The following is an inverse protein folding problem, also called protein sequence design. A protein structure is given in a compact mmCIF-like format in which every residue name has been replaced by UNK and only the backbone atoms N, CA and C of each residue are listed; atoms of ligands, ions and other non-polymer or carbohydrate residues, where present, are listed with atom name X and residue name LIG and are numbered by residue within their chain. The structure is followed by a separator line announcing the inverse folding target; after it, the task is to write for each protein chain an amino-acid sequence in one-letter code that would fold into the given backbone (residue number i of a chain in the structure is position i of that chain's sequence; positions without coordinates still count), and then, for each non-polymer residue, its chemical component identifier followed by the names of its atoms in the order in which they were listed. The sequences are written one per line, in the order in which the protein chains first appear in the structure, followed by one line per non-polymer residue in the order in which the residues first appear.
data_IF_279088970483
#
_entry.id   IF_279088970483
#
_cell.length_a   1.000
_cell.length_b   1.000
_cell.length_c   1.000
_cell.angle_alpha   90.00
_cell.angle_beta   90.00
_cell.angle_gamma   90.00
#
_symmetry.space_group_name_H-M   'P 1'
#
loop_
_entity.id
_entity.type
_entity.pdbx_description
1 polymer ?
#
# COMPACT_ATOMS: atom_id res chain seq x y z
N UNK A 1 74.89 22.27 -3.61
CA UNK A 1 74.04 23.50 -3.09
C UNK A 1 73.47 24.39 -4.19
N UNK A 2 72.54 24.89 -4.22
CA UNK A 2 71.87 25.84 -5.33
C UNK A 2 72.31 26.02 -6.47
N UNK A 3 70.64 26.34 -7.63
CA UNK A 3 70.61 26.98 -8.76
C UNK A 3 69.24 26.09 -9.42
N UNK A 4 68.26 26.72 -9.44
CA UNK A 4 67.41 27.67 -9.37
C UNK A 4 67.55 28.86 -10.76
N UNK A 5 66.71 28.31 -11.78
CA UNK A 5 65.77 29.08 -12.96
C UNK A 5 64.46 29.54 -12.15
N UNK A 6 63.93 30.37 -12.55
CA UNK A 6 63.86 31.52 -13.49
C UNK A 6 62.42 31.06 -14.62
N UNK A 7 61.06 32.01 -14.81
CA UNK A 7 60.64 33.31 -14.29
C UNK A 7 59.36 33.59 -14.48
N UNK A 8 58.59 34.61 -14.68
CA UNK A 8 57.24 34.90 -14.21
C UNK A 8 56.14 35.12 -15.53
N UNK A 9 55.16 35.50 -15.65
CA UNK A 9 54.59 37.09 -15.08
C UNK A 9 53.08 37.04 -14.85
N UNK A 10 52.50 37.52 -13.93
CA UNK A 10 51.15 38.58 -13.78
C UNK A 10 51.28 39.27 -14.72
N UNK A 11 50.45 39.81 -15.59
CA UNK A 11 49.95 41.64 -15.60
C UNK A 11 48.47 41.37 -16.13
N UNK A 12 48.36 42.67 -15.30
CA UNK A 12 46.63 43.45 -15.24
C UNK A 12 46.92 44.75 -15.69
N UNK A 13 45.90 44.94 -16.61
CA UNK A 13 45.20 46.27 -16.06
C UNK A 13 44.19 46.43 -16.42
N UNK A 14 43.21 46.95 -15.32
CA UNK A 14 41.58 47.65 -15.72
C UNK A 14 41.87 49.15 -15.68
N UNK A 15 41.40 49.73 -16.27
CA UNK A 15 39.93 50.97 -15.49
C UNK A 15 39.48 51.73 -16.55
N UNK A 16 37.49 51.42 -16.40
CA UNK A 16 36.92 52.25 -16.43
C UNK A 16 36.62 52.98 -17.79
N UNK A 17 35.36 53.11 -18.21
CA UNK A 17 34.27 54.20 -18.22
C UNK A 17 32.84 54.77 -18.29
N UNK A 18 32.02 54.95 -17.61
CA UNK A 18 31.32 55.77 -17.68
C UNK A 18 29.91 54.98 -19.38
N UNK A 19 28.39 54.86 -18.63
CA UNK A 19 27.43 55.82 -18.91
C UNK A 19 26.52 54.76 -20.21
N UNK A 20 25.20 54.94 -20.20
CA UNK A 20 24.08 55.66 -20.72
C UNK A 20 22.59 54.40 -20.28
N UNK A 21 22.13 55.11 -19.51
CA UNK A 21 20.68 54.79 -19.40
C UNK A 21 19.64 56.07 -20.12
N UNK A 22 19.48 55.37 -20.97
CA UNK A 22 17.61 56.36 -21.44
C UNK A 22 16.96 55.81 -22.71
N UNK A 23 15.95 55.22 -22.03
CA UNK A 23 14.64 55.50 -22.99
C UNK A 23 14.47 55.67 -24.96
N UNK A 24 13.46 55.11 -25.10
CA UNK A 24 12.46 55.33 -26.08
C UNK A 24 11.47 54.11 -26.60
N UNK A 25 10.33 53.65 -25.98
CA UNK A 25 8.99 54.36 -26.71
C UNK A 25 8.35 54.15 -27.79
N UNK A 26 7.64 53.26 -27.88
CA UNK A 26 5.85 53.30 -28.47
C UNK A 26 4.84 52.19 -28.51
N UNK A 27 3.84 52.61 -27.68
CA UNK A 27 2.58 53.27 -28.67
C UNK A 27 1.93 51.55 -28.71
N UNK A 28 0.75 51.67 -28.03
CA UNK A 28 -0.80 52.15 -27.77
C UNK A 28 -1.21 50.78 -26.81
N UNK A 29 -1.90 50.47 -25.96
CA UNK A 29 -2.86 51.62 -25.17
C UNK A 29 -4.08 51.62 -25.98
N UNK A 30 -5.49 50.95 -25.76
CA UNK A 30 -6.77 51.87 -25.73
C UNK A 30 -7.73 50.81 -24.92
N UNK A 31 -8.14 50.63 -23.72
CA UNK A 31 -8.77 50.41 -22.93
C UNK A 31 -9.97 51.07 -22.86
N UNK A 32 -11.62 49.94 -23.45
CA UNK A 32 -12.72 51.03 -23.10
C UNK A 32 -14.23 50.03 -22.34
N UNK A 33 -14.90 50.65 -21.57
CA UNK A 33 -15.50 49.82 -20.72
C UNK A 33 -16.86 50.34 -20.65
N UNK A 34 -17.53 49.53 -20.97
CA UNK A 34 -19.50 49.71 -21.01
C UNK A 34 -19.82 48.93 -20.47
N UNK A 35 -20.83 48.94 -19.13
CA UNK A 35 -21.66 48.62 -18.50
C UNK A 35 -23.37 48.72 -19.01
N UNK A 36 -23.93 48.38 -18.93
CA UNK A 36 -25.72 48.65 -19.40
C UNK A 36 -26.27 47.12 -18.79
N UNK A 37 -28.09 47.67 -18.19
CA UNK A 37 -28.44 46.80 -17.15
C UNK A 37 -29.68 45.65 -17.69
N UNK A 38 -29.91 45.19 -17.54
CA UNK A 38 -30.95 44.34 -17.60
C UNK A 38 -32.39 44.94 -17.66
N UNK A 39 -33.75 44.13 -18.48
CA UNK A 39 -34.30 43.26 -17.86
C UNK A 39 -35.32 42.04 -18.78
N UNK A 40 -35.31 41.06 -18.36
CA UNK A 40 -36.66 39.73 -18.17
C UNK A 40 -37.65 39.53 -19.43
N UNK A 41 -37.51 38.99 -20.00
CA UNK A 41 -38.60 38.03 -20.54
C UNK A 41 -38.42 36.64 -21.32
N UNK A 42 -39.00 35.77 -21.50
CA UNK A 42 -40.32 34.80 -20.96
C UNK A 42 -40.89 33.43 -21.62
N UNK A 43 -41.15 32.89 -21.09
CA UNK A 43 -41.61 31.39 -21.84
C UNK A 43 -41.37 30.36 -22.71
N UNK A 44 -41.64 29.31 -22.90
CA UNK A 44 -41.40 28.23 -22.78
C UNK A 44 -42.15 27.31 -24.07
N UNK A 45 -41.01 26.64 -24.91
CA UNK A 45 -41.77 25.97 -26.43
C UNK A 45 -40.76 24.61 -25.56
N UNK A 46 -41.74 23.56 -26.06
CA UNK A 46 -41.91 21.90 -25.35
C UNK A 46 -41.84 21.64 -26.89
N UNK A 47 -40.98 20.96 -27.16
CA UNK A 47 -40.71 20.12 -28.69
C UNK A 47 -39.65 18.90 -28.68
N UNK A 48 -40.26 18.05 -28.68
CA UNK A 48 -39.90 16.07 -28.65
C UNK A 48 -39.41 15.95 -29.59
N UNK A 49 -38.64 14.43 -29.51
CA UNK A 49 -38.16 13.22 -30.28
C UNK A 49 -37.28 14.24 -31.17
N UNK A 50 -36.10 12.16 -31.21
CA UNK A 50 -35.82 12.54 -32.46
C UNK A 50 -34.18 12.14 -32.64
N UNK A 51 -33.27 12.14 -31.18
CA UNK A 51 -32.47 11.54 -30.65
C UNK A 51 -31.17 12.28 -30.95
N UNK A 52 -30.13 12.31 -30.32
CA UNK A 52 -28.48 12.76 -30.27
C UNK A 52 -28.07 11.84 -29.38
N UNK A 53 -26.43 12.36 -29.64
CA UNK A 53 -25.64 11.81 -28.49
C UNK A 53 -25.15 13.04 -28.34
N UNK A 54 -25.82 13.45 -26.84
CA UNK A 54 -25.90 14.98 -26.64
C UNK A 54 -24.18 15.14 -25.89
N UNK A 55 -23.23 16.02 -26.52
CA UNK A 55 -22.21 16.55 -25.99
C UNK A 55 -22.34 17.10 -24.90
N UNK A 56 -22.71 16.65 -24.31
CA UNK A 56 -23.06 17.65 -22.83
C UNK A 56 -21.52 18.33 -22.41
N UNK A 57 -21.58 19.37 -22.00
CA UNK A 57 -20.60 19.96 -21.52
C UNK A 57 -20.16 19.08 -20.45
N UNK A 58 -18.75 18.79 -20.10
CA UNK A 58 -18.57 17.96 -19.05
C UNK A 58 -18.72 18.70 -17.77
N UNK A 59 -19.36 18.21 -17.15
CA UNK A 59 -19.77 18.71 -15.21
C UNK A 59 -18.46 18.94 -14.56
N UNK A 60 -17.75 19.52 -13.60
CA UNK A 60 -17.03 19.94 -12.60
C UNK A 60 -16.98 18.25 -12.22
N UNK A 61 -17.84 17.59 -11.87
CA UNK A 61 -17.84 16.42 -11.66
C UNK A 61 -16.90 15.22 -12.32
N UNK A 62 -17.29 15.48 -13.67
CA UNK A 62 -16.87 14.25 -14.46
C UNK A 62 -15.46 14.86 -15.17
N UNK A 63 -14.81 15.99 -15.06
CA UNK A 63 -13.86 16.38 -15.35
C UNK A 63 -13.01 15.68 -13.75
N UNK A 64 -12.85 16.12 -12.38
CA UNK A 64 -12.71 15.24 -11.53
C UNK A 64 -12.92 13.94 -11.78
N UNK A 65 -13.73 13.00 -11.57
CA UNK A 65 -13.81 11.54 -12.10
C UNK A 65 -12.54 11.34 -13.39
N UNK A 66 -12.59 11.84 -14.13
CA UNK A 66 -12.02 11.88 -15.46
C UNK A 66 -10.30 12.17 -14.77
N UNK A 67 -9.99 13.39 -13.84
CA UNK A 67 -8.37 13.12 -13.55
C UNK A 67 -8.45 12.59 -12.44
N UNK A 68 -8.92 11.54 -11.90
CA UNK A 68 -9.17 10.72 -10.74
C UNK A 68 -8.67 9.40 -11.43
N UNK A 69 -9.41 8.94 -12.34
CA UNK A 69 -9.47 7.58 -13.62
C UNK A 69 -7.58 7.54 -13.65
N UNK A 70 -7.19 8.99 -14.83
CA UNK A 70 -5.94 9.48 -15.27
C UNK A 70 -4.95 8.83 -13.94
N UNK A 71 -4.95 9.82 -12.90
CA UNK A 71 -4.13 9.11 -11.36
C UNK A 71 -4.14 8.02 -11.07
N UNK A 72 -4.93 6.99 -11.05
CA UNK A 72 -4.97 5.72 -10.95
C UNK A 72 -4.51 5.04 -12.16
N UNK A 73 -4.31 5.01 -13.36
CA UNK A 73 -3.74 4.85 -14.20
C UNK A 73 -2.50 4.97 -14.30
N UNK A 74 -1.98 6.16 -13.94
CA UNK A 74 -0.70 6.50 -13.71
C UNK A 74 0.11 6.33 -13.03
N UNK A 75 -0.62 5.75 -11.55
CA UNK A 75 -0.26 5.39 -10.11
C UNK A 75 0.33 4.10 -10.43
N UNK A 76 -0.70 3.20 -11.24
CA UNK A 76 -0.49 1.64 -11.53
C UNK A 76 0.80 1.90 -12.65
N UNK A 77 0.88 2.20 -13.65
CA UNK A 77 2.11 2.19 -14.68
C UNK A 77 3.34 2.57 -13.48
N UNK A 78 3.32 3.51 -13.01
CA UNK A 78 4.71 4.16 -11.94
C UNK A 78 4.57 3.22 -10.72
N UNK A 79 4.04 2.31 -10.67
CA UNK A 79 3.78 1.60 -9.37
C UNK A 79 4.01 2.61 -7.95
N UNK A 80 3.00 3.46 -7.92
CA UNK A 80 2.78 4.29 -6.39
C UNK A 80 1.35 4.19 -5.85
N UNK A 81 2.22 4.53 -4.85
CA UNK A 81 0.90 4.46 -4.04
C UNK A 81 -0.27 6.51 -4.13
N UNK A 82 -1.28 5.74 -4.34
CA UNK A 82 -2.42 7.11 -4.62
C UNK A 82 -2.73 7.36 -2.98
N UNK A 83 -2.54 8.64 -2.09
CA UNK A 83 -2.81 8.83 -0.98
C UNK A 83 -3.80 10.09 -0.99
N UNK A 84 -4.44 9.83 0.12
CA UNK A 84 -5.81 11.05 0.43
C UNK A 84 -5.52 12.40 -0.31
N UNK A 85 -4.21 13.31 0.25
CA UNK A 85 -3.81 14.34 -0.17
C UNK A 85 -3.27 14.10 -1.50
N UNK A 86 -2.60 13.39 -2.31
CA UNK A 86 -2.60 13.66 -3.24
C UNK A 86 -4.03 13.61 -4.40
N UNK A 87 -4.68 13.14 -3.44
CA UNK A 87 -6.33 12.93 -4.45
C UNK A 87 -6.79 14.43 -4.48
N UNK A 88 -6.64 15.26 -3.42
CA UNK A 88 -7.16 16.43 -2.53
C UNK A 88 -6.44 17.31 -3.64
N UNK A 89 -4.97 17.41 -3.54
CA UNK A 89 -4.23 18.18 -4.38
C UNK A 89 -4.61 17.98 -6.00
N UNK A 90 -4.63 17.03 -6.54
CA UNK A 90 -4.60 17.07 -8.08
C UNK A 90 -5.86 16.52 -8.68
N UNK A 91 -6.92 16.35 -7.96
CA UNK A 91 -7.89 16.02 -8.81
C UNK A 91 -9.47 17.19 -8.04
N UNK A 92 -9.01 16.88 -7.03
CA UNK A 92 -10.49 18.03 -6.44
C UNK A 92 -10.43 19.37 -5.92
N UNK A 93 -8.99 19.59 -5.96
CA UNK A 93 -8.70 21.25 -5.42
C UNK A 93 -9.12 21.49 -3.95
N UNK A 94 -8.89 22.53 -3.35
CA UNK A 94 -8.83 23.13 -1.99
C UNK A 94 -10.13 22.97 -1.71
N UNK A 95 -10.91 23.38 -2.47
CA UNK A 95 -12.74 23.66 -1.82
C UNK A 95 -13.56 21.70 -2.26
N UNK A 96 -12.65 21.26 -2.94
CA UNK A 96 -13.30 19.83 -3.60
C UNK A 96 -13.29 18.98 -2.85
N UNK A 97 -13.09 19.13 -1.16
CA UNK A 97 -12.97 17.86 -0.23
C UNK A 97 -14.54 17.37 -0.24
N UNK A 98 -15.55 17.67 -0.01
CA UNK A 98 -17.00 17.81 0.27
C UNK A 98 -17.42 16.61 -0.70
N UNK A 99 -16.67 16.68 -2.30
CA UNK A 99 -17.14 15.91 -3.16
C UNK A 99 -16.36 14.71 -3.28
N UNK A 100 -15.42 13.93 -2.82
CA UNK A 100 -14.90 13.08 -2.85
C UNK A 100 -15.32 11.54 -3.35
N UNK A 101 -16.77 11.71 -1.89
CA UNK A 101 -17.59 10.42 -1.83
C UNK A 101 -17.78 9.97 -3.49
N UNK A 102 -18.73 10.72 -3.43
CA UNK A 102 -19.50 10.59 -5.39
C UNK A 102 -18.20 10.77 -6.26
N UNK A 103 -17.61 11.29 -6.43
CA UNK A 103 -16.10 11.21 -7.44
C UNK A 103 -15.17 9.79 -7.30
N UNK A 104 -15.06 9.62 -6.08
CA UNK A 104 -14.52 8.07 -5.49
C UNK A 104 -15.35 6.78 -6.37
N UNK A 105 -16.34 6.60 -5.87
CA UNK A 105 -17.80 6.26 -5.95
C UNK A 105 -17.45 6.32 -7.92
N UNK A 106 -17.74 6.93 -8.50
CA UNK A 106 -17.93 7.17 -10.03
C UNK A 106 -16.54 6.93 -10.59
N UNK A 107 -15.44 7.31 -10.01
CA UNK A 107 -14.69 6.91 -10.83
C UNK A 107 -14.11 4.84 -10.60
N UNK A 108 -14.41 4.63 -9.45
CA UNK A 108 -14.20 3.43 -9.54
C UNK A 108 -15.63 2.32 -10.27
N UNK A 109 -16.56 3.16 -10.84
CA UNK A 109 -17.76 2.39 -12.13
C UNK A 109 -16.68 2.43 -13.47
N UNK A 110 -15.87 3.44 -13.50
CA UNK A 110 -15.18 3.94 -14.76
C UNK A 110 -13.80 2.60 -14.79
N UNK A 111 -13.10 2.65 -13.45
CA UNK A 111 -12.25 1.80 -13.73
C UNK A 111 -12.44 0.53 -13.94
N UNK A 112 -13.49 0.02 -13.42
CA UNK A 112 -13.97 -1.61 -13.18
C UNK A 112 -15.02 -1.73 -14.50
N UNK A 113 -15.79 -1.01 -15.61
CA UNK A 113 -15.91 -1.12 -16.28
C UNK A 113 -15.39 -1.04 -17.93
N UNK A 114 -14.37 -0.21 -17.92
CA UNK A 114 -13.46 0.28 -18.96
C UNK A 114 -12.33 -0.27 -18.64
N UNK A 115 -11.32 -0.77 -17.34
CA UNK A 115 -10.22 -0.87 -17.80
C UNK A 115 -10.05 -2.25 -17.02
N UNK A 116 -10.91 -2.66 -16.03
CA UNK A 116 -10.89 -4.52 -15.21
C UNK A 116 -10.14 -3.82 -14.38
N UNK A 117 -10.07 -2.92 -14.17
CA UNK A 117 -9.35 -2.25 -12.31
C UNK A 117 -10.22 -1.59 -11.43
N UNK A 118 -9.52 -1.67 -10.31
CA UNK A 118 -10.32 -0.90 -8.95
C UNK A 118 -9.32 -0.43 -8.12
N UNK A 119 -9.47 0.82 -7.24
CA UNK A 119 -8.81 1.23 -6.44
C UNK A 119 -8.94 0.73 -5.24
N UNK A 120 -7.77 -0.26 -4.84
CA UNK A 120 -8.04 -0.78 -3.23
C UNK A 120 -7.39 0.11 -2.10
N UNK A 121 -7.38 -0.19 -1.07
CA UNK A 121 -6.95 0.82 0.36
C UNK A 121 -5.96 -0.44 0.94
N UNK A 122 -4.86 0.23 1.07
CA UNK A 122 -3.86 -0.47 1.53
C UNK A 122 -3.92 -0.74 2.97
N UNK A 123 -3.62 -1.83 3.93
CA UNK A 123 -3.86 -1.94 5.24
C UNK A 123 -2.69 -1.32 5.79
N UNK A 124 -3.20 -1.00 7.38
CA UNK A 124 -2.06 -0.64 8.54
C UNK A 124 -0.49 -1.27 7.71
N UNK A 125 -0.17 -0.03 8.49
CA UNK A 125 1.28 -0.40 8.50
C UNK A 125 1.10 -0.86 9.71
N UNK A 126 1.71 -2.40 9.66
CA UNK A 126 2.12 -3.03 11.16
C UNK A 126 3.30 -2.30 12.20
N UNK A 127 2.71 -1.97 13.12
CA UNK A 127 3.47 -0.93 14.16
C UNK A 127 4.70 -2.27 14.76
N UNK A 128 5.47 -3.11 14.29
CA UNK A 128 6.16 -3.44 14.24
C UNK A 128 7.14 -4.18 15.40
N UNK A 129 8.09 -2.58 15.24
CA UNK A 129 9.15 -2.78 17.03
C UNK A 129 8.35 -2.14 18.16
N UNK A 130 9.35 -2.37 19.21
CA UNK A 130 8.76 -2.65 20.55
C UNK A 130 8.55 -1.06 20.41
N UNK A 131 9.11 0.13 20.23
CA UNK A 131 8.76 1.17 20.25
C UNK A 131 7.57 2.04 19.30
N UNK A 132 7.33 1.43 18.25
CA UNK A 132 5.71 1.61 17.69
C UNK A 132 4.58 1.12 18.64
N UNK A 133 4.83 -0.16 19.08
CA UNK A 133 4.07 -0.98 20.11
C UNK A 133 3.61 -0.28 21.22
N UNK A 134 4.25 0.59 21.71
CA UNK A 134 4.74 1.10 23.27
C UNK A 134 3.55 2.98 22.46
N UNK A 135 3.87 3.10 21.34
CA UNK A 135 3.56 4.24 21.16
C UNK A 135 2.11 3.73 20.40
N UNK A 136 1.75 3.17 20.31
CA UNK A 136 0.34 2.54 19.64
C UNK A 136 -0.42 2.45 20.72
N UNK A 137 0.09 2.44 22.21
CA UNK A 137 -0.52 1.96 23.31
C UNK A 137 -1.29 3.12 23.93
N UNK A 138 -0.17 4.24 23.62
CA UNK A 138 -0.76 5.68 24.09
C UNK A 138 -1.67 6.14 23.00
N UNK A 139 -2.47 5.73 21.67
CA UNK A 139 -3.21 6.62 21.21
C UNK A 139 -4.77 5.41 21.31
N UNK A 140 -5.56 6.14 22.18
CA UNK A 140 -6.67 5.59 22.51
C UNK A 140 -7.88 4.96 21.29
N UNK A 141 -7.83 5.70 20.41
CA UNK A 141 -8.32 5.71 19.11
C UNK A 141 -7.18 5.59 17.50
N UNK A 142 -6.88 4.24 17.48
CA UNK A 142 -6.22 3.85 16.37
C UNK A 142 -7.47 3.86 14.83
N UNK A 143 -7.25 4.80 14.32
CA UNK A 143 -7.44 4.77 12.72
C UNK A 143 -8.02 3.74 11.85
N UNK A 144 -8.88 3.50 11.83
CA UNK A 144 -8.27 2.11 11.16
C UNK A 144 -8.11 2.06 9.70
N UNK A 145 -8.35 3.37 8.86
CA UNK A 145 -8.04 3.48 7.12
C UNK A 145 -7.03 4.63 7.57
N UNK A 146 -5.91 4.33 6.68
CA UNK A 146 -4.47 4.66 6.17
C UNK A 146 -5.33 5.58 4.98
N UNK A 147 -6.15 5.45 4.24
CA UNK A 147 -6.95 6.56 3.60
C UNK A 147 -5.89 6.40 2.12
N UNK A 148 -5.10 5.43 1.76
CA UNK A 148 -4.13 5.41 0.87
C UNK A 148 -3.78 3.51 -0.12
N UNK A 149 -4.57 4.04 -1.60
CA UNK A 149 -4.69 3.18 -2.32
C UNK A 149 -3.92 2.80 -3.33
N UNK A 150 -3.51 1.65 -3.58
CA UNK A 150 -3.57 0.92 -4.91
C UNK A 150 -4.14 0.49 -5.79
N UNK A 151 -3.95 0.30 -7.05
CA UNK A 151 -4.75 -0.22 -8.55
C UNK A 151 -4.99 -1.48 -8.43
N UNK A 152 -5.40 -2.27 -8.56
CA UNK A 152 -5.64 -3.63 -8.87
C UNK A 152 -6.53 -4.47 -10.04
N UNK A 153 -6.06 -5.32 -10.29
CA UNK A 153 -7.14 -6.18 -11.66
C UNK A 153 -8.13 -6.68 -10.83
N UNK A 154 -9.38 -6.44 -11.42
CA UNK A 154 -10.85 -6.97 -11.58
C UNK A 154 -11.28 -8.37 -12.26
N UNK A 155 -10.29 -8.10 -13.22
CA UNK A 155 -10.02 -9.56 -14.00
C UNK A 155 -10.32 -10.75 -13.43
N UNK A 156 -11.06 -11.62 -13.75
CA UNK A 156 -11.21 -13.14 -13.29
C UNK A 156 -9.85 -13.71 -13.93
N UNK A 157 -9.07 -14.83 -12.93
CA UNK A 157 -7.79 -15.14 -12.84
C UNK A 157 -7.79 -15.58 -14.56
N UNK A 158 -9.00 -16.33 -14.72
CA UNK A 158 -8.34 -16.69 -16.19
C UNK A 158 -8.13 -16.09 -17.56
N UNK A 159 -8.26 -14.74 -17.26
CA UNK A 159 -8.19 -13.38 -18.20
C UNK A 159 -6.50 -12.89 -17.27
N UNK A 160 -6.06 -13.23 -16.59
CA UNK A 160 -4.78 -13.03 -15.66
C UNK A 160 -3.34 -13.73 -16.14
N UNK A 161 -3.59 -14.36 -17.33
CA UNK A 161 -2.52 -15.42 -18.14
C UNK A 161 -1.80 -14.02 -18.69
N UNK A 162 -0.16 -14.67 -18.73
CA UNK A 162 1.00 -13.74 -19.29
C UNK A 162 0.78 -13.56 -21.17
N UNK A 163 -0.02 -14.04 -21.85
CA UNK A 163 -0.62 -14.58 -22.70
C UNK A 163 -1.88 -13.53 -23.07
N UNK A 164 -2.52 -13.59 -22.26
CA UNK A 164 -3.70 -11.96 -22.37
C UNK A 164 -3.29 -11.14 -21.58
N UNK A 165 -2.56 -10.45 -20.38
CA UNK A 165 -1.91 -9.39 -19.89
C UNK A 165 -0.39 -9.53 -20.32
N UNK A 166 0.21 -9.23 -20.88
CA UNK A 166 1.55 -9.32 -21.34
C UNK A 166 2.06 -7.71 -20.28
N UNK A 167 3.52 -8.34 -19.39
CA UNK A 167 3.85 -6.98 -18.66
C UNK A 167 4.45 -6.09 -19.44
N UNK A 168 3.46 -4.40 -18.75
CA UNK A 168 3.91 -3.32 -19.48
C UNK A 168 5.30 -3.34 -19.89
N UNK A 169 6.19 -3.56 -19.74
CA UNK A 169 7.57 -3.42 -19.88
C UNK A 169 8.30 -4.70 -19.94
N UNK A 170 8.42 -5.34 -21.29
CA UNK A 170 8.97 -6.43 -21.54
C UNK A 170 10.47 -6.44 -21.58
N UNK A 171 11.53 -7.20 -21.12
CA UNK A 171 11.27 -8.20 -19.96
C UNK A 171 11.34 -7.74 -18.44
N UNK A 172 11.81 -5.92 -18.28
CA UNK A 172 12.30 -6.42 -16.62
C UNK A 172 11.01 -6.18 -15.84
N UNK A 173 9.96 -5.86 -16.15
CA UNK A 173 8.68 -5.81 -15.51
C UNK A 173 8.01 -7.18 -14.59
N UNK A 174 8.42 -8.44 -15.88
CA UNK A 174 8.12 -9.70 -15.56
C UNK A 174 9.27 -10.38 -14.35
N UNK A 175 10.24 -10.05 -14.58
CA UNK A 175 11.83 -9.95 -13.61
C UNK A 175 11.30 -9.59 -12.56
N UNK A 176 10.70 -7.91 -12.38
CA UNK A 176 10.73 -7.63 -11.30
C UNK A 176 9.60 -8.52 -10.50
N UNK A 177 8.29 -8.80 -11.21
CA UNK A 177 7.37 -9.46 -10.81
C UNK A 177 7.82 -10.93 -10.10
N UNK A 178 8.53 -11.37 -10.64
CA UNK A 178 9.17 -13.12 -10.49
C UNK A 178 9.78 -12.85 -9.30
N UNK A 179 10.70 -11.79 -8.51
CA UNK A 179 11.53 -11.48 -7.76
C UNK A 179 10.91 -10.93 -6.49
N UNK A 180 10.01 -10.08 -6.51
CA UNK A 180 9.50 -9.52 -5.61
C UNK A 180 8.37 -10.38 -4.98
N UNK A 181 7.72 -11.45 -5.87
CA UNK A 181 7.06 -12.43 -5.19
C UNK A 181 7.61 -13.92 -4.66
N UNK A 182 9.05 -13.98 -5.54
CA UNK A 182 9.78 -15.17 -4.39
C UNK A 182 10.44 -14.63 -3.05
N UNK A 183 10.71 -13.03 -3.41
CA UNK A 183 10.85 -12.72 -1.84
C UNK A 183 10.20 -12.80 -0.65
N UNK A 184 8.84 -12.06 -1.18
CA UNK A 184 7.54 -12.36 -0.63
C UNK A 184 7.19 -13.84 0.09
N UNK A 185 7.06 -14.42 -1.42
CA UNK A 185 7.49 -16.03 -0.84
C UNK A 185 7.97 -16.27 0.04
N UNK A 186 9.80 -16.09 0.09
CA UNK A 186 10.72 -16.76 1.20
C UNK A 186 10.10 -16.06 2.52
N UNK A 187 9.81 -14.91 2.68
CA UNK A 187 8.94 -14.38 4.00
C UNK A 187 8.50 -14.57 4.57
N UNK A 188 7.06 -15.09 3.97
CA UNK A 188 5.58 -15.53 4.29
C UNK A 188 5.83 -17.30 4.50
N UNK A 189 6.66 -18.34 3.99
CA UNK A 189 7.06 -19.10 4.28
C UNK A 189 8.06 -19.50 5.57
N UNK A 190 8.97 -18.20 6.00
CA UNK A 190 9.59 -18.44 7.30
C UNK A 190 8.74 -18.23 8.46
N UNK A 191 7.33 -17.46 8.31
CA UNK A 191 6.24 -17.52 9.58
C UNK A 191 6.30 -15.56 8.96
N UNK A 192 6.27 -15.03 8.17
CA UNK A 192 6.29 -13.86 7.99
C UNK A 192 7.09 -12.20 8.11
N UNK A 193 8.24 -12.97 9.13
CA UNK A 193 9.54 -12.31 9.23
C UNK A 193 10.85 -12.77 9.01
N UNK A 194 11.71 -11.99 8.54
CA UNK A 194 13.19 -12.84 8.11
C UNK A 194 14.11 -12.02 8.45
N UNK A 195 15.15 -12.73 9.12
CA UNK A 195 16.55 -11.46 9.70
C UNK A 195 17.26 -11.81 8.26
N UNK A 196 18.15 -10.26 7.80
CA UNK A 196 18.75 -10.11 6.59
C UNK A 196 19.89 -11.06 6.20
N UNK A 197 20.70 -11.46 7.13
CA UNK A 197 21.61 -12.61 7.19
C UNK A 197 21.09 -14.46 6.46
N UNK A 198 19.48 -14.22 6.84
CA UNK A 198 18.95 -15.00 6.26
C UNK A 198 18.31 -14.97 5.07
N UNK A 199 18.01 -13.95 4.16
CA UNK A 199 17.34 -13.14 3.27
C UNK A 199 18.90 -13.55 2.30
N UNK A 200 20.01 -12.95 2.62
CA UNK A 200 20.41 -13.31 1.84
C UNK A 200 21.31 -14.41 1.48
N UNK A 201 21.40 -15.34 2.49
CA UNK A 201 21.42 -16.57 2.42
C UNK A 201 20.70 -17.17 1.29
N UNK A 202 19.22 -16.91 1.24
CA UNK A 202 18.21 -17.72 -0.22
C UNK A 202 18.63 -16.74 -1.34
N UNK A 203 18.26 -15.35 -1.17
CA UNK A 203 19.56 -14.70 -2.89
C UNK A 203 20.48 -14.96 -3.18
N UNK A 204 21.67 -16.07 -2.53
CA UNK A 204 22.90 -16.58 -3.28
C UNK A 204 22.90 -17.71 -3.31
N UNK A 205 21.69 -18.72 -2.83
CA UNK A 205 21.14 -20.32 -3.68
C UNK A 205 20.62 -19.70 -4.66
N UNK A 206 19.80 -18.19 -5.37
CA UNK A 206 19.37 -18.26 -6.45
C UNK A 206 20.15 -17.39 -7.43
N UNK A 207 21.47 -17.12 -7.45
CA UNK A 207 22.26 -16.57 -7.74
C UNK A 207 22.23 -14.89 -7.74
N UNK A 208 21.59 -14.37 -6.77
CA UNK A 208 20.88 -12.67 -6.84
C UNK A 208 21.21 -12.40 -5.63
N UNK A 209 22.76 -12.50 -5.17
CA UNK A 209 23.14 -11.31 -4.13
C UNK A 209 23.37 -10.94 -4.38
N UNK A 210 24.43 -10.37 -5.56
CA UNK A 210 24.93 -9.43 -5.86
C UNK A 210 24.24 -8.22 -7.21
N UNK A 211 23.32 -9.27 -7.62
CA UNK A 211 22.74 -8.50 -8.96
C UNK A 211 21.40 -9.31 -9.50
N UNK A 212 20.54 -8.56 -9.38
CA UNK A 212 19.44 -9.08 -9.97
C UNK A 212 19.22 -8.88 -11.74
N UNK A 213 18.26 -9.78 -12.28
CA UNK A 213 17.64 -9.66 -13.44
C UNK A 213 17.26 -7.94 -13.97
N UNK A 214 17.48 -7.01 -13.00
CA UNK A 214 16.59 -5.30 -12.62
C UNK A 214 17.57 -4.43 -12.33
N UNK A 215 18.39 -4.90 -11.25
CA UNK A 215 19.48 -3.78 -10.52
C UNK A 215 20.28 -4.22 -9.60
N UNK A 216 21.65 -3.57 -8.89
CA UNK A 216 21.80 -4.50 -8.02
C UNK A 216 21.00 -4.56 -7.08
N UNK A 217 21.70 -5.73 -5.61
CA UNK A 217 20.32 -6.68 -5.05
C UNK A 217 20.19 -5.39 -3.73
N UNK A 218 20.91 -4.94 -3.34
CA UNK A 218 20.72 -3.61 -2.25
C UNK A 218 19.54 -2.68 -2.66
N UNK A 219 19.73 -1.94 -3.99
CA UNK A 219 19.36 -1.00 -4.77
C UNK A 219 17.53 -1.69 -5.23
N UNK A 220 17.43 -2.70 -5.27
CA UNK A 220 16.44 -3.41 -5.33
C UNK A 220 16.07 -3.58 -3.93
N UNK A 221 16.36 -4.35 -2.94
CA UNK A 221 15.83 -4.31 -1.67
C UNK A 221 15.17 -3.02 -1.37
N UNK A 222 15.89 -1.86 -1.54
CA UNK A 222 15.87 -0.33 -1.46
C UNK A 222 14.10 -0.38 -2.00
N UNK A 223 14.26 -0.54 -3.28
CA UNK A 223 13.55 -0.14 -4.33
C UNK A 223 11.88 -0.81 -3.79
N UNK A 224 12.00 -1.61 -3.44
CA UNK A 224 10.53 -2.89 -2.79
C UNK A 224 10.50 -2.48 -1.35
N UNK A 225 11.13 -1.70 -0.52
CA UNK A 225 10.55 -1.29 0.45
C UNK A 225 9.94 0.44 0.13
N UNK A 226 10.93 1.10 -0.37
CA UNK A 226 10.00 2.33 -1.31
C UNK A 226 8.43 2.26 -1.88
N UNK A 227 8.54 0.88 -2.43
CA UNK A 227 7.37 0.64 -3.44
C UNK A 227 6.21 0.02 -2.51
N UNK A 228 6.58 -0.08 -0.97
CA UNK A 228 6.08 -0.61 0.00
C UNK A 228 5.63 -2.51 -0.28
N UNK A 229 6.17 -2.92 -0.75
CA UNK A 229 6.47 -4.56 -1.20
C UNK A 229 7.00 -5.19 0.44
N UNK A 230 8.09 -4.29 0.82
CA UNK A 230 8.72 -4.81 2.14
C UNK A 230 8.95 -3.54 3.15
N UNK A 231 8.77 -4.31 4.22
CA UNK A 231 9.19 -3.35 5.74
C UNK A 231 10.52 -4.09 6.45
N UNK A 232 11.48 -2.78 5.88
CA UNK A 232 13.15 -3.52 6.46
C UNK A 232 13.06 -2.92 8.13
N UNK A 233 12.72 -3.72 9.23
CA UNK A 233 13.10 -3.34 10.25
C UNK A 233 14.44 -3.43 11.21
N UNK A 234 14.32 -2.96 11.88
CA UNK A 234 16.21 -2.22 12.62
C UNK A 234 16.35 -1.88 14.27
N UNK A 235 16.12 -3.05 14.71
CA UNK A 235 16.38 -3.01 16.25
C UNK A 235 17.84 -3.66 16.96
N UNK A 236 18.25 -2.55 18.10
CA UNK A 236 19.43 -2.64 18.13
C UNK A 236 19.32 -3.86 19.96
N UNK A 237 19.29 -5.16 19.24
CA UNK A 237 19.21 -5.93 20.93
C UNK A 237 20.97 -6.55 21.63
N UNK A 238 20.62 -6.33 22.55
CA UNK A 238 22.12 -6.30 23.39
C UNK A 238 23.64 -5.57 22.65
N UNK A 239 23.29 -4.80 22.04
CA UNK A 239 24.42 -3.74 21.20
C UNK A 239 24.60 -4.13 19.97
N UNK A 240 24.05 -5.33 19.44
CA UNK A 240 23.92 -5.59 18.00
C UNK A 240 23.02 -5.44 17.23
N UNK A 241 23.18 -4.78 15.49
CA UNK A 241 22.27 -4.69 15.15
C UNK A 241 21.47 -5.99 14.07
N UNK A 242 19.86 -5.84 14.80
CA UNK A 242 19.58 -7.14 14.29
C UNK A 242 18.05 -6.42 13.24
N UNK A 243 19.07 -6.74 11.81
CA UNK A 243 17.82 -5.94 10.75
C UNK A 243 16.95 -7.28 10.24
N UNK A 244 15.70 -6.80 10.32
CA UNK A 244 14.34 -8.22 9.92
C UNK A 244 13.86 -7.53 8.87
N UNK A 245 13.22 -8.02 7.51
CA UNK A 245 12.42 -7.71 6.70
C UNK A 245 11.21 -8.40 6.83
N UNK A 246 10.16 -7.96 6.95
CA UNK A 246 8.42 -8.76 6.67
C UNK A 246 7.81 -8.27 5.38
N UNK A 247 6.68 -8.48 5.03
CA UNK A 247 5.95 -8.16 3.54
C UNK A 247 5.54 -6.80 3.80
N UNK A 248 5.51 -5.68 3.06
CA UNK A 248 4.82 -4.31 3.41
C UNK A 248 2.86 -4.43 3.16
N UNK A 249 1.94 -3.09 3.44
CA UNK A 249 1.07 -3.46 2.77
C UNK A 249 0.39 -4.07 1.30
N UNK A 250 1.49 -3.01 0.48
CA UNK A 250 1.06 -3.58 -0.86
C UNK A 250 1.67 -5.66 -1.38
N UNK A 251 2.68 -5.93 -0.73
CA UNK A 251 2.69 -7.18 -1.14
C UNK A 251 1.70 -7.88 -0.32
N UNK A 252 1.24 -7.53 0.84
CA UNK A 252 0.19 -8.18 1.61
C UNK A 252 -1.27 -8.08 0.48
N UNK A 253 -1.14 -7.11 -0.10
CA UNK A 253 -2.34 -7.34 -1.36
C UNK A 253 -2.39 -7.50 -2.36
N UNK A 254 -1.16 -7.51 -3.51
CA UNK A 254 -0.99 -7.78 -4.91
C UNK A 254 -0.03 -9.26 -3.98
N UNK A 255 0.04 -10.18 -3.29
CA UNK A 255 0.73 -11.20 -3.66
C UNK A 255 -0.62 -12.24 -2.14
N UNK A 256 0.16 -11.38 -1.18
CA UNK A 256 -0.60 -12.37 0.47
C UNK A 256 -0.52 -13.77 0.05
N UNK A 257 -1.09 -14.27 1.51
CA UNK A 257 -0.61 -16.08 1.58
C UNK A 257 -0.93 -16.36 0.49
N UNK A 258 -2.93 -16.44 0.09
CA UNK A 258 -2.92 -16.92 -1.29
C UNK A 258 -2.57 -16.73 -2.18
N UNK A 259 -1.56 -15.94 -2.57
CA UNK A 259 -1.09 -15.79 -4.12
C UNK A 259 0.90 -16.23 -4.12
N UNK A 260 1.01 -17.04 -2.61
CA UNK A 260 2.01 -17.58 -2.25
C UNK A 260 1.85 -19.03 -2.07
N UNK A 261 0.35 -19.33 -1.90
CA UNK A 261 -0.05 -20.32 -1.18
C UNK A 261 -0.16 -21.16 -3.12
N UNK A 262 -0.98 -20.24 -4.13
CA UNK A 262 -0.93 -20.93 -5.22
C UNK A 262 0.53 -20.96 -6.25
N UNK A 263 1.20 -20.19 -5.85
CA UNK A 263 2.67 -20.60 -6.27
C UNK A 263 3.33 -21.51 -6.04
N UNK A 264 3.41 -22.26 -5.01
CA UNK A 264 3.78 -23.36 -3.87
C UNK A 264 3.29 -24.53 -4.75
N UNK A 265 1.98 -24.00 -4.44
CA UNK A 265 1.20 -25.89 -5.40
C UNK A 265 1.65 -26.03 -6.61
N UNK A 266 1.93 -24.54 -7.93
CA UNK A 266 2.26 -24.87 -9.26
C UNK A 266 3.63 -25.10 -9.04
N UNK A 267 4.48 -25.05 -8.83
CA UNK A 267 6.31 -24.91 -8.29
C UNK A 267 6.31 -26.86 -7.80
N UNK A 268 5.44 -26.91 -7.06
CA UNK A 268 5.20 -28.46 -6.34
C UNK A 268 4.59 -29.40 -7.57
N UNK A 269 4.04 -28.99 -8.85
CA UNK A 269 3.10 -29.65 -9.16
C UNK A 269 1.72 -30.60 -8.77
N UNK A 270 0.94 -29.59 -7.74
CA UNK A 270 0.27 -29.46 -6.88
C UNK A 270 -0.99 -28.87 -7.32
N UNK A 271 -1.45 -27.97 -8.45
CA UNK A 271 -1.94 -27.24 -9.10
C UNK A 271 -3.39 -28.06 -9.34
N UNK A 272 -3.05 -28.88 -10.37
CA UNK A 272 -4.20 -29.65 -10.92
C UNK A 272 -4.66 -30.76 -9.86
N UNK A 273 -4.35 -31.03 -8.78
CA UNK A 273 -4.62 -32.00 -7.39
C UNK A 273 -5.76 -31.18 -7.01
N UNK A 274 -5.46 -29.62 -6.95
CA UNK A 274 -6.47 -29.30 -6.09
C UNK A 274 -7.95 -29.05 -7.26
N UNK A 275 -7.49 -28.84 -8.40
CA UNK A 275 -8.69 -28.34 -9.53
C UNK A 275 -10.07 -29.38 -10.05
N UNK A 276 -8.91 -30.58 -9.59
CA UNK A 276 -9.62 -31.66 -10.17
C UNK A 276 -9.27 -32.76 -9.15
N UNK A 277 -9.73 -33.10 -8.09
CA UNK A 277 -10.24 -33.65 -6.76
C UNK A 277 -10.29 -35.27 -7.17
N UNK A 278 -11.03 -35.57 -8.69
CA UNK A 278 -12.36 -36.24 -8.77
C UNK A 278 -11.59 -37.95 -9.26
N UNK A 279 -10.28 -37.51 -9.42
CA UNK A 279 -9.95 -38.90 -10.07
C UNK A 279 -8.25 -39.12 -9.18
N UNK A 280 -8.10 -38.49 -8.11
CA UNK A 280 -6.88 -38.55 -7.38
C UNK A 280 -7.38 -39.67 -5.90
N UNK A 281 -6.39 -40.97 -6.06
CA UNK A 281 -6.75 -42.32 -5.31
C UNK A 281 -6.70 -41.46 -3.77
N UNK A 282 -7.25 -42.20 -2.60
CA UNK A 282 -7.25 -41.69 -1.13
C UNK A 282 -5.83 -41.90 -0.71
N UNK A 283 -4.52 -42.32 -1.58
CA UNK A 283 -3.26 -42.23 -0.70
C UNK A 283 -2.58 -41.18 -1.25
N UNK A 284 -3.56 -40.75 -2.69
CA UNK A 284 -2.82 -38.76 -3.43
C UNK A 284 -3.31 -37.83 -2.22
N UNK A 285 -4.83 -38.32 -2.29
CA UNK A 285 -5.75 -37.24 -1.05
C UNK A 285 -5.32 -37.07 0.21
N UNK A 286 -4.66 -37.76 0.60
CA UNK A 286 -3.95 -37.74 2.05
C UNK A 286 -2.45 -36.84 2.14
N UNK A 287 -1.84 -37.29 0.78
CA UNK A 287 -0.52 -36.71 0.70
C UNK A 287 -0.42 -35.02 0.04
N UNK A 288 -2.05 -34.72 -0.49
CA UNK A 288 -2.02 -33.03 -0.81
C UNK A 288 -2.82 -33.06 0.74
N UNK A 289 -3.66 -33.19 1.23
CA UNK A 289 -4.17 -32.49 2.55
C UNK A 289 -2.76 -32.56 3.69
N UNK A 290 -1.85 -33.47 3.31
CA UNK A 290 -0.96 -33.04 4.48
C UNK A 290 0.34 -31.97 4.34
N UNK A 291 0.43 -31.65 2.59
CA UNK A 291 1.32 -30.54 2.29
C UNK A 291 0.39 -28.87 2.28
N UNK A 292 -0.75 -29.19 2.27
CA UNK A 292 -1.94 -28.29 2.60
C UNK A 292 -1.76 -27.64 4.11
N UNK A 293 -1.92 -28.94 4.96
CA UNK A 293 -1.62 -28.62 6.02
C UNK A 293 -0.12 -28.16 6.50
N UNK A 294 0.97 -28.40 5.74
CA UNK A 294 1.90 -27.92 5.96
C UNK A 294 2.27 -25.97 5.71
N UNK A 295 1.56 -26.14 4.38
CA UNK A 295 1.82 -24.71 3.46
C UNK A 295 0.68 -23.85 4.58
N UNK A 296 -0.61 -24.01 5.27
CA UNK A 296 -1.15 -22.86 5.93
C UNK A 296 -0.55 -22.78 6.99
N UNK A 297 0.05 -23.88 7.91
CA UNK A 297 1.07 -23.46 9.31
C UNK A 297 2.09 -22.69 8.48
N UNK A 298 2.98 -22.78 7.28
CA UNK A 298 4.19 -22.10 7.19
C UNK A 298 3.89 -20.65 7.11
N UNK A 299 2.46 -20.45 6.18
CA UNK A 299 1.51 -19.32 5.67
C UNK A 299 1.18 -18.55 6.82
N UNK A 300 0.99 -19.48 8.11
CA UNK A 300 0.31 -18.45 9.38
C UNK A 300 -1.39 -18.35 8.66
N UNK A 301 -1.57 -19.35 8.20
CA UNK A 301 -3.13 -19.43 7.87
C UNK A 301 -4.17 -19.88 8.85
N UNK A 302 -4.29 -19.16 9.92
CA UNK A 302 -5.48 -20.11 10.57
C UNK A 302 -6.68 -20.19 9.81
N UNK A 303 -6.92 -21.85 9.73
CA UNK A 303 -8.14 -22.49 8.87
C UNK A 303 -8.95 -22.17 10.02
N UNK A 304 -10.20 -21.70 9.77
CA UNK A 304 -10.98 -21.74 10.67
C UNK A 304 -11.80 -23.26 10.19
N UNK A 305 -11.89 -24.40 11.32
CA UNK A 305 -12.00 -25.60 11.52
C UNK A 305 -13.56 -25.45 11.51
N UNK A 306 -14.34 -25.79 10.48
CA UNK A 306 -15.63 -26.18 10.22
C UNK A 306 -16.30 -27.13 10.90
N UNK A 307 -16.36 -26.58 12.29
CA UNK A 307 -17.01 -27.58 13.32
C UNK A 307 -17.89 -28.38 13.22
N UNK A 308 -17.45 -29.53 13.51
CA UNK A 308 -18.73 -30.98 12.61
C UNK A 308 -19.41 -31.12 13.47
N UNK A 309 -20.65 -30.72 12.77
CA UNK A 309 -22.29 -30.52 12.85
C UNK A 309 -22.87 -32.08 12.51
N UNK A 310 -22.31 -33.22 13.70
CA UNK A 310 -22.79 -34.45 14.32
C UNK A 310 -21.82 -35.46 15.17
N UNK A 311 -22.63 -35.59 16.01
CA UNK A 311 -23.75 -36.36 16.27
C UNK A 311 -24.26 -35.58 18.16
N UNK A 312 -25.39 -35.54 18.32
CA UNK A 312 -25.75 -36.18 20.10
C UNK A 312 -27.06 -34.88 20.40
N UNK A 313 -27.96 -35.88 19.81
CA UNK A 313 -29.32 -35.29 20.62
C UNK A 313 -29.58 -36.02 22.17
N UNK A 314 -30.33 -35.07 22.83
CA UNK A 314 -30.19 -35.70 24.15
C UNK A 314 -31.67 -34.60 24.98
N UNK A 315 -32.79 -35.37 24.85
CA UNK A 315 -34.41 -34.03 25.39
C UNK A 315 -34.43 -34.67 26.68
N UNK A 316 -34.25 -33.69 27.01
CA UNK A 316 -34.87 -33.37 28.83
C UNK A 316 -34.49 -32.46 29.78
N UNK A 317 -35.16 -32.14 30.50
CA UNK A 317 -35.77 -31.26 31.78
C UNK A 317 -35.45 -30.01 32.09
N UNK A 318 -36.69 -29.55 31.92
CA UNK A 318 -37.03 -27.91 32.47
C UNK A 318 -36.93 -27.83 34.02
N UNK A 319 -36.32 -26.96 34.72
CA UNK A 319 -36.45 -26.07 35.61
C UNK A 319 -35.43 -24.98 35.98
N UNK A 320 -36.24 -23.62 35.83
CA UNK A 320 -36.26 -22.86 36.72
C UNK A 320 -35.09 -22.56 38.10
N UNK A 321 -34.82 -21.00 38.58
CA UNK A 321 -34.39 -20.42 39.48
C UNK A 321 -32.69 -20.03 39.75
N UNK A 322 -32.15 -18.96 39.59
CA UNK A 322 -32.39 -17.98 40.53
C UNK A 322 -31.43 -17.39 41.69
N UNK A 323 -31.07 -16.45 41.97
CA UNK A 323 -29.88 -16.35 43.57
C UNK A 323 -28.90 -17.25 43.79
N UNK A 324 -27.96 -16.91 44.50
CA UNK A 324 -27.83 -15.41 45.17
C UNK A 324 -26.41 -14.70 45.77
N UNK A 325 -26.14 -14.08 45.60
CA UNK A 325 -24.65 -12.71 46.87
C UNK A 325 -23.72 -14.21 47.01
N UNK A 326 -22.19 -13.64 46.55
CA UNK A 326 -21.40 -12.95 47.13
C UNK A 326 -20.83 -12.97 48.69
N UNK A 327 -19.40 -12.94 48.68
CA UNK A 327 -19.07 -12.77 50.13
C UNK A 327 -17.43 -11.16 49.32
N UNK A 328 -17.75 -10.82 50.31
CA UNK A 328 -16.34 -9.24 50.89
C UNK A 328 -15.56 -10.22 52.02
N UNK A 329 -14.24 -9.97 51.96
CA UNK A 329 -13.20 -9.86 53.21
C UNK A 329 -12.35 -8.67 52.67
N UNK A 330 -12.24 -7.66 54.38
CA UNK A 330 -11.65 -6.54 54.05
C UNK A 330 -11.22 -6.80 55.52
N UNK A 331 -9.99 -5.71 56.24
CA UNK A 331 -9.59 -5.23 57.33
C UNK A 331 -8.59 -5.67 57.59
N UNK A 332 -8.00 -5.47 58.77
CA UNK A 332 -7.79 -3.95 58.92
C UNK A 332 -6.16 -3.15 58.71
N UNK A 333 -6.48 -1.76 59.11
CA UNK A 333 -5.05 -1.11 58.77
C UNK A 333 -5.62 -0.59 60.28
N UNK A 334 -4.14 -0.17 61.52
CA UNK A 334 -4.44 0.65 62.62
C UNK A 334 -3.56 1.73 62.35
N UNK A 335 -3.91 2.91 63.58
CA UNK A 335 -2.93 4.28 63.38
C UNK A 335 -2.92 4.85 64.19
N UNK A 336 -1.66 5.76 64.92
CA UNK A 336 -0.65 6.63 64.13
C UNK A 336 0.01 7.06 65.26
N UNK A 337 0.33 7.78 65.55
CA UNK A 337 1.35 8.47 66.48
C UNK A 337 3.35 8.63 66.23
N UNK A 338 3.70 10.04 65.90
CA UNK A 338 4.72 11.11 66.86
C UNK A 338 5.30 10.34 67.66
N UNK A 339 6.55 11.46 67.98
CA UNK A 339 6.93 12.69 68.15
C UNK A 339 8.64 12.31 67.89
N UNK A 340 9.46 13.47 67.63
CA UNK A 340 10.41 14.18 67.70
C UNK A 340 12.13 13.25 68.63
N UNK A 341 13.00 14.41 68.15
CA UNK A 341 14.69 14.26 69.30
C UNK A 341 15.54 13.30 68.66
N UNK A 342 16.73 13.12 68.96
CA UNK A 342 17.66 14.07 69.13
C UNK A 342 19.23 13.79 68.76
N UNK A 343 20.23 14.35 68.29
CA UNK A 343 21.71 13.63 68.26
C UNK A 343 21.84 12.43 67.83
N UNK A 344 23.08 12.16 66.63
CA UNK A 344 24.83 12.74 67.23
C UNK A 344 25.20 13.34 65.93
#
# INVERSE_FOLDING_TARGET
MQQADADPSDDNPSPSTQGASESARRRRRRTEETAIANPNSGESEDSDDGGDGETHAPSSADVMVKKMVRLALASEYSRGVIRRTDISAKVLGEQGSRQFKGVFEAAQKVLRGKFGMQMVELPGKEKVTISQRRAAQKVEKPSSSNKTWIVTSTLPPKYRTPEILPPTKAPMESSLTGLYTFIIAVILLNGGSLPEAKLERYLKRTNSDTFTPVDRTDRFLQRLCKEGYLVRNREMDGGDEVIEYMVGPRGKVEVGPQGVAGLVREVFGRQDAVDDSSDLTPAEQEKTEEFENRLARSLGIKRYQKQDEDEGGDEGGSRSTQSQRGQSRQRPADEEEEEEEESD
#
